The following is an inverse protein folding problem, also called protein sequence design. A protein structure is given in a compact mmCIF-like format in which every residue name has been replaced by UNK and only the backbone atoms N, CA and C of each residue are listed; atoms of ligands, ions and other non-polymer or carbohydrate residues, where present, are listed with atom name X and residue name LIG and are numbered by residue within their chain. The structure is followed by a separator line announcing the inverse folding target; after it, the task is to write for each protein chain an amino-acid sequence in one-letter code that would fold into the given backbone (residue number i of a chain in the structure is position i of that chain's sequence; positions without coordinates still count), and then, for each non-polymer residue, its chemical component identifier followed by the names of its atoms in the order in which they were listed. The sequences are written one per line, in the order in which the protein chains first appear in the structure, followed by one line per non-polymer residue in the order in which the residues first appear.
data_IF_502822499478
#
_entry.id   IF_502822499478
#
_cell.length_a   1.000
_cell.length_b   1.000
_cell.length_c   1.000
_cell.angle_alpha   90.00
_cell.angle_beta   90.00
_cell.angle_gamma   90.00
#
_symmetry.space_group_name_H-M   'P 1'
#
loop_
_entity.id
_entity.type
_entity.pdbx_description
1 polymer ?
#
# COMPACT_ATOMS: atom_id res chain seq x y z
N UNK A 1 -14.42 -4.57 4.67
CA UNK A 1 -14.04 -6.05 3.94
C UNK A 1 -12.36 -5.39 4.18
N UNK A 2 -11.30 -6.18 4.18
CA UNK A 2 -10.23 -5.79 3.88
C UNK A 2 -10.04 -5.95 2.09
N UNK A 3 -8.96 -4.65 1.67
CA UNK A 3 -8.38 -5.09 0.27
C UNK A 3 -6.93 -4.83 0.73
N UNK A 4 -6.57 -5.54 -0.67
CA UNK A 4 -4.64 -5.26 -0.64
C UNK A 4 -4.25 -5.12 -2.33
N UNK A 5 -3.56 -4.59 -2.24
CA UNK A 5 -2.83 -4.90 -3.55
C UNK A 5 -0.85 -4.57 -3.52
N UNK A 6 -0.44 -5.21 -4.56
CA UNK A 6 1.10 -5.49 -4.70
C UNK A 6 1.30 -4.09 -5.48
N UNK A 7 2.31 -3.16 -5.08
CA UNK A 7 3.25 -2.74 -5.56
C UNK A 7 4.56 -2.04 -6.00
N UNK A 8 5.14 -2.63 -7.14
CA UNK A 8 6.47 -2.81 -7.55
C UNK A 8 7.20 -1.21 -7.36
N UNK A 9 7.93 -1.42 -6.49
CA UNK A 9 8.81 -0.16 -6.52
C UNK A 9 10.36 0.07 -6.93
N UNK A 10 11.02 0.57 -7.19
CA UNK A 10 12.02 0.80 -7.48
C UNK A 10 13.24 0.02 -5.63
N UNK A 11 12.45 0.01 -5.03
CA UNK A 11 13.33 -0.33 -3.55
C UNK A 11 12.70 -2.17 -3.31
N UNK A 12 11.96 -2.48 -4.54
CA UNK A 12 11.32 -3.85 -4.34
C UNK A 12 9.81 -3.73 -4.34
N UNK A 13 9.26 -4.89 -4.25
CA UNK A 13 7.63 -5.05 -4.22
C UNK A 13 7.14 -4.78 -2.70
N UNK A 14 6.10 -3.83 -3.06
CA UNK A 14 5.83 -3.39 -1.55
C UNK A 14 4.09 -3.86 -1.43
N UNK A 15 3.42 -4.33 -0.25
CA UNK A 15 1.74 -4.62 -0.25
C UNK A 15 1.52 -3.85 0.48
N UNK A 16 0.29 -3.26 0.07
CA UNK A 16 -0.67 -1.74 1.00
C UNK A 16 -1.83 -2.48 0.88
N UNK A 17 -2.61 -2.60 2.12
CA UNK A 17 -3.13 -3.01 3.15
C UNK A 17 -4.38 -2.29 3.14
N UNK A 18 -5.92 -2.33 3.12
CA UNK A 18 -6.80 -1.08 3.82
C UNK A 18 -8.25 -1.43 3.57
N UNK A 19 -9.18 -0.42 3.12
CA UNK A 19 -10.30 -0.80 2.66
C UNK A 19 -10.25 0.24 1.37
N UNK A 20 -11.86 0.52 0.90
CA UNK A 20 -12.02 1.60 -0.05
C UNK A 20 -12.02 2.59 0.43
N UNK A 21 -11.95 3.42 1.06
CA UNK A 21 -11.48 4.37 2.10
C UNK A 21 -10.00 5.12 2.45
N UNK A 22 -9.74 3.72 3.12
CA UNK A 22 -8.14 4.34 3.98
C UNK A 22 -7.21 3.13 3.74
N UNK A 23 -6.00 3.60 3.97
CA UNK A 23 -4.85 2.83 3.71
C UNK A 23 -4.58 2.73 5.59
N UNK A 24 -4.90 1.25 5.46
CA UNK A 24 -4.61 0.72 7.44
C UNK A 24 -3.10 0.54 7.11
N UNK A 25 -2.51 -0.14 6.50
CA UNK A 25 -1.41 -1.17 6.85
C UNK A 25 -0.20 -1.31 5.07
N UNK A 26 1.01 -0.79 5.19
CA UNK A 26 1.64 -0.67 4.11
C UNK A 26 3.57 -1.43 4.62
N UNK A 27 3.58 -2.73 3.89
CA UNK A 27 4.87 -3.52 4.17
C UNK A 27 5.60 -3.75 3.09
N UNK A 28 6.92 -2.90 3.69
CA UNK A 28 7.94 -2.84 2.78
C UNK A 28 8.32 -3.83 1.94
N UNK A 29 9.69 -4.13 1.02
CA UNK A 29 9.44 -5.23 0.35
C UNK A 29 10.48 -6.72 0.91
N UNK A 30 11.31 -6.05 2.05
CA UNK A 30 11.60 -6.88 3.16
C UNK A 30 10.61 -7.77 4.02
N UNK A 31 9.43 -6.94 4.07
CA UNK A 31 8.39 -7.60 5.25
C UNK A 31 7.10 -8.21 4.52
N UNK A 32 7.56 -7.87 2.69
CA UNK A 32 5.84 -8.64 2.06
C UNK A 32 6.00 -9.89 2.23
N UNK A 33 7.73 -10.15 1.54
CA UNK A 33 8.55 -11.63 1.27
C UNK A 33 7.76 -12.47 3.02
N UNK A 34 7.14 -12.18 3.95
CA UNK A 34 7.22 -12.68 5.28
C UNK A 34 5.72 -12.82 5.31
N UNK A 35 5.12 -11.71 4.82
CA UNK A 35 4.09 -11.53 5.54
C UNK A 35 2.67 -12.72 4.73
N UNK A 36 2.06 -13.62 5.41
CA UNK A 36 0.99 -14.19 4.84
C UNK A 36 -0.31 -13.01 4.81
N UNK A 37 -0.96 -13.52 3.52
CA UNK A 37 -2.10 -12.59 3.10
C UNK A 37 -2.75 -13.97 3.50
N UNK A 38 -4.22 -13.00 4.47
CA UNK A 38 -5.53 -13.75 4.52
C UNK A 38 -6.40 -13.81 3.28
N UNK A 39 -6.79 -15.15 3.22
CA UNK A 39 -7.34 -15.77 1.93
C UNK A 39 -9.07 -14.66 1.64
N UNK A 40 -9.43 -14.10 2.94
CA UNK A 40 -10.70 -13.01 3.54
C UNK A 40 -10.27 -11.89 2.74
N UNK A 41 -8.61 -11.24 2.65
CA UNK A 41 -8.47 -10.24 1.51
C UNK A 41 -8.68 -10.70 -0.04
N UNK A 42 -9.36 -9.26 -0.45
CA UNK A 42 -9.63 -9.32 -1.47
C UNK A 42 -8.73 -8.31 -2.66
N UNK A 43 -7.86 -8.86 -3.75
CA UNK A 43 -7.18 -7.89 -4.16
C UNK A 43 -7.71 -7.13 -5.28
N UNK A 44 -7.28 -5.68 -4.61
CA UNK A 44 -7.84 -4.48 -5.62
C UNK A 44 -7.21 -3.41 -5.61
N UNK A 45 -6.23 -3.27 -6.56
CA UNK A 45 -5.76 -2.10 -6.95
C UNK A 45 -6.64 -0.44 -6.65
N UNK A 46 -7.53 -1.13 -7.73
CA UNK A 46 -8.31 0.30 -8.14
C UNK A 46 -8.76 1.32 -6.67
N UNK A 47 -8.75 0.82 -5.56
CA UNK A 47 -9.27 1.48 -4.52
C UNK A 47 -8.02 2.25 -4.03
N UNK A 48 -6.68 1.89 -4.33
CA UNK A 48 -5.52 2.22 -4.06
C UNK A 48 -4.45 3.32 -5.01
N UNK A 49 -5.44 4.16 -5.84
CA UNK A 49 -4.97 4.65 -6.64
C UNK A 49 -4.24 5.74 -6.36
N UNK A 50 -4.93 6.36 -5.50
CA UNK A 50 -4.37 7.61 -4.60
C UNK A 50 -2.89 7.36 -3.80
N UNK A 51 -2.94 6.38 -2.82
CA UNK A 51 -1.98 6.02 -2.42
C UNK A 51 -0.66 5.76 -3.69
N UNK A 52 -0.93 4.97 -4.63
CA UNK A 52 -0.06 4.75 -5.52
C UNK A 52 0.63 5.50 -6.27
N UNK A 53 -0.13 6.58 -6.61
CA UNK A 53 0.15 8.13 -7.16
C UNK A 53 1.27 8.59 -5.94
N UNK A 54 1.05 8.78 -4.84
CA UNK A 54 1.47 9.48 -3.96
C UNK A 54 2.78 8.95 -3.53
N UNK A 55 3.15 7.00 -4.14
CA UNK A 55 4.10 6.62 -3.63
C UNK A 55 5.27 6.40 -4.64
N UNK A 56 4.67 6.77 -6.26
CA UNK A 56 5.05 7.23 -7.87
C UNK A 56 5.64 8.59 -7.36
N UNK A 57 5.04 9.54 -6.91
CA UNK A 57 5.77 10.60 -6.78
C UNK A 57 7.03 10.81 -5.58
N UNK A 58 6.90 9.88 -4.57
CA UNK A 58 7.29 9.75 -3.78
C UNK A 58 9.05 9.24 -4.30
N UNK A 59 8.76 8.27 -4.75
CA UNK A 59 9.69 7.33 -4.94
C UNK A 59 10.65 8.10 -6.31
N UNK A 60 9.86 8.89 -6.80
CA UNK A 60 10.15 9.88 -8.39
C UNK A 60 11.14 11.18 -7.83
N UNK A 61 11.28 11.21 -6.39
CA UNK A 61 11.87 12.21 -5.64
C UNK A 61 10.91 13.83 -5.93
N UNK A 62 10.08 13.56 -6.26
CA UNK A 62 8.75 14.70 -6.60
C UNK A 62 8.33 14.96 -5.08
N UNK A 63 7.92 14.20 -4.09
CA UNK A 63 7.12 14.66 -3.34
C UNK A 63 8.06 13.66 -2.15
N UNK A 64 7.77 14.55 -0.90
CA UNK A 64 8.67 14.35 0.68
C UNK A 64 7.39 13.75 1.45
N UNK A 65 6.43 14.53 1.50
CA UNK A 65 4.73 14.48 2.48
C UNK A 65 3.93 13.25 1.88
N UNK A 66 3.36 12.99 2.66
CA UNK A 66 2.10 11.94 1.98
C UNK A 66 1.00 12.58 2.08
N UNK A 67 -0.49 12.81 1.67
CA UNK A 67 -1.24 13.28 2.24
C UNK A 67 -2.59 12.39 1.96
N UNK A 68 -2.74 11.10 2.67
CA UNK A 68 -3.35 9.72 2.97
C UNK A 68 -4.34 10.05 4.00
N UNK A 69 -5.86 9.26 3.55
CA UNK A 69 -6.09 9.28 5.17
C UNK A 69 -5.82 7.85 4.84
N UNK A 70 -5.05 7.67 6.47
CA UNK A 70 -4.29 6.18 6.98
C UNK A 70 -5.03 6.08 8.17
N UNK A 71 -5.63 5.21 8.38
CA UNK A 71 -5.60 4.58 9.97
C UNK A 71 -5.22 3.62 10.33
N UNK A 72 -3.87 3.58 10.75
CA UNK A 72 -3.05 2.49 11.59
C UNK A 72 -3.28 1.55 12.36
N UNK A 73 -3.11 0.56 12.43
CA UNK A 73 -3.90 -0.40 13.84
C UNK A 73 -2.34 -0.99 13.83
N UNK A 74 -2.07 -0.03 14.99
CA UNK A 74 -1.02 -0.37 15.65
C UNK A 74 -0.56 -1.25 16.42
#
# INVERSE_FOLDING_TARGET
MKLYCYYDSPIGRMLLVGTEAELEELYFPNSTENKHVPREWTEDESVFTEPLRQLNEYFAGKRQEFNLAIAPQG
#
